data_IF_430412167000
#
_entry.id   IF_430412167000
#
_cell.length_a   1.000
_cell.length_b   1.000
_cell.length_c   1.000
_cell.angle_alpha   90.00
_cell.angle_beta   90.00
_cell.angle_gamma   90.00
#
_symmetry.space_group_name_H-M   'P 1'
#
loop_
_entity.id
_entity.type
_entity.pdbx_description
1 polymer ?
#
# COMPACT_ATOMS: atom_id res chain seq x y z
N UNK A 1 -35.33 3.23 33.01
CA UNK A 1 -34.55 3.94 31.78
C UNK A 1 -33.02 4.01 32.06
N UNK A 2 -32.65 2.78 30.92
CA UNK A 2 -31.15 2.84 31.30
C UNK A 2 -30.56 4.30 30.93
N UNK A 3 -30.22 5.38 31.04
CA UNK A 3 -29.78 6.01 29.88
C UNK A 3 -28.25 5.42 29.50
N UNK A 4 -28.06 4.84 28.29
CA UNK A 4 -27.00 4.54 27.53
C UNK A 4 -26.20 5.66 27.32
N UNK A 5 -25.16 6.56 27.93
CA UNK A 5 -24.16 7.50 27.25
C UNK A 5 -24.02 6.94 26.09
N UNK A 6 -24.28 7.72 25.12
CA UNK A 6 -23.52 7.30 23.55
C UNK A 6 -22.27 8.40 24.11
N UNK A 7 -21.38 6.76 24.12
CA UNK A 7 -19.99 7.69 24.16
C UNK A 7 -19.52 8.59 22.54
N UNK A 8 -19.24 9.62 22.18
CA UNK A 8 -18.91 10.26 21.28
C UNK A 8 -18.87 8.72 20.00
N UNK A 9 -19.30 8.68 18.97
CA UNK A 9 -18.40 7.71 18.20
C UNK A 9 -17.63 7.99 17.25
N UNK A 10 -17.02 7.10 17.28
CA UNK A 10 -15.31 7.07 16.72
C UNK A 10 -15.89 7.24 14.91
N UNK A 11 -15.04 8.57 14.58
CA UNK A 11 -15.00 8.98 13.16
C UNK A 11 -13.70 8.30 12.11
N UNK A 12 -14.23 7.82 11.32
CA UNK A 12 -12.92 7.00 10.49
C UNK A 12 -12.97 7.76 9.13
N UNK A 13 -11.66 7.53 8.67
CA UNK A 13 -11.73 7.84 7.04
C UNK A 13 -12.26 6.68 6.12
N UNK A 14 -13.14 6.82 5.20
CA UNK A 14 -12.79 5.56 4.31
C UNK A 14 -12.81 5.69 2.83
N UNK A 15 -12.10 5.37 1.76
CA UNK A 15 -11.88 5.76 0.27
C UNK A 15 -13.59 6.02 -0.47
N UNK A 16 -12.92 6.55 -1.21
CA UNK A 16 -14.24 6.87 -1.73
C UNK A 16 -14.76 5.95 -2.53
N UNK A 17 -13.93 5.17 -3.47
CA UNK A 17 -14.26 3.63 -3.82
C UNK A 17 -14.95 3.04 -3.02
N UNK A 18 -14.67 2.45 -1.87
CA UNK A 18 -15.21 1.93 -1.15
C UNK A 18 -16.59 2.84 -0.39
N UNK A 19 -16.67 3.79 -0.57
CA UNK A 19 -18.09 4.58 -0.23
C UNK A 19 -18.84 4.54 -1.14
N UNK A 20 -18.71 4.48 -2.52
CA UNK A 20 -19.54 3.93 -3.48
C UNK A 20 -19.91 2.38 -3.89
N UNK A 21 -18.92 1.61 -3.70
CA UNK A 21 -18.65 0.30 -4.01
C UNK A 21 -20.40 -0.30 -2.29
N UNK A 22 -20.40 0.41 -1.18
CA UNK A 22 -21.45 0.38 -0.61
C UNK A 22 -22.58 1.23 -0.42
N UNK A 23 -22.67 2.02 -1.77
CA UNK A 23 -23.60 3.37 -2.15
C UNK A 23 -24.11 3.92 -0.64
N UNK A 24 -22.99 4.24 -0.22
CA UNK A 24 -23.26 5.62 0.74
C UNK A 24 -22.73 7.00 -0.03
N UNK A 25 -21.83 6.64 -1.12
CA UNK A 25 -21.63 8.17 -1.73
C UNK A 25 -22.31 7.89 -3.33
N UNK A 26 -22.32 8.48 -4.25
CA UNK A 26 -22.87 8.48 -5.55
C UNK A 26 -21.79 8.82 -6.13
N UNK A 27 -21.49 8.05 -7.53
CA UNK A 27 -20.44 7.78 -8.48
C UNK A 27 -20.07 6.24 -9.13
N UNK A 28 -18.92 6.16 -10.12
CA UNK A 28 -19.09 5.37 -10.88
C UNK A 28 -17.03 5.40 -10.64
N UNK A 29 -16.63 3.74 -10.61
CA UNK A 29 -15.49 3.61 -10.44
C UNK A 29 -15.26 3.39 -12.03
N UNK A 30 -13.69 4.44 -12.33
CA UNK A 30 -13.52 4.07 -13.75
C UNK A 30 -13.33 2.84 -14.11
N UNK A 31 -13.81 2.59 -15.29
CA UNK A 31 -13.72 1.17 -16.34
C UNK A 31 -14.78 -0.29 -15.32
N UNK A 32 -15.45 0.48 -13.89
CA UNK A 32 -16.31 -0.47 -13.71
C UNK A 32 -15.25 -1.25 -12.36
N UNK A 33 -14.30 -1.36 -12.14
CA UNK A 33 -13.70 -1.83 -11.29
C UNK A 33 -13.32 -1.68 -9.61
N UNK A 34 -14.44 -1.90 -9.59
CA UNK A 34 -14.63 -1.85 -7.63
C UNK A 34 -13.27 -2.35 -6.95
N UNK A 35 -13.09 -1.73 -5.50
CA UNK A 35 -12.87 -1.96 -4.63
C UNK A 35 -12.56 -3.15 -4.33
N UNK A 36 -11.87 -4.27 -4.00
CA UNK A 36 -12.22 -5.69 -3.29
C UNK A 36 -12.04 -6.01 -2.16
N UNK A 37 -11.51 -4.69 -1.28
CA UNK A 37 -11.15 -4.27 -0.09
C UNK A 37 -11.59 -3.19 0.42
N UNK A 38 -12.25 -3.17 1.40
CA UNK A 38 -12.70 -1.81 2.11
C UNK A 38 -11.42 -1.07 3.00
N UNK A 39 -11.09 0.00 2.19
CA UNK A 39 -10.02 0.45 2.63
C UNK A 39 -10.26 1.68 3.62
N UNK A 40 -10.15 1.90 4.63
CA UNK A 40 -10.20 2.54 5.82
C UNK A 40 -9.06 3.34 6.46
N UNK A 41 -9.12 3.85 7.24
CA UNK A 41 -8.06 5.57 7.54
C UNK A 41 -8.62 6.17 9.04
N UNK A 42 -7.59 5.99 9.56
CA UNK A 42 -7.91 6.71 10.87
C UNK A 42 -8.00 8.08 11.10
N UNK A 43 -9.33 8.68 11.52
CA UNK A 43 -9.52 9.80 11.24
C UNK A 43 -8.81 10.95 11.89
N UNK A 44 -8.14 11.88 11.72
CA UNK A 44 -7.43 12.99 12.72
C UNK A 44 -7.83 14.19 12.13
N UNK A 45 -7.83 14.95 12.84
CA UNK A 45 -8.69 16.49 12.33
C UNK A 45 -7.83 17.59 11.87
N UNK A 46 -6.22 17.13 12.76
CA UNK A 46 -5.04 18.31 12.19
C UNK A 46 -4.07 17.42 11.17
N UNK A 47 -4.79 15.77 11.06
CA UNK A 47 -3.99 14.83 10.38
C UNK A 47 -2.59 14.08 11.36
N UNK A 48 -1.90 13.42 10.18
CA UNK A 48 -0.97 12.62 10.75
C UNK A 48 -0.08 13.50 11.36
N UNK A 49 0.75 12.94 12.73
CA UNK A 49 1.86 13.82 13.60
C UNK A 49 3.29 13.94 12.69
N UNK A 50 3.28 12.90 11.89
CA UNK A 50 4.55 12.70 11.46
C UNK A 50 4.76 13.79 10.36
N UNK A 51 5.89 14.04 9.76
CA UNK A 51 6.08 15.12 8.93
C UNK A 51 7.03 14.12 7.71
N UNK A 52 6.22 13.97 7.05
CA UNK A 52 6.68 12.59 5.63
C UNK A 52 5.97 13.58 4.57
N UNK A 53 7.72 13.79 3.96
CA UNK A 53 7.16 15.00 2.92
C UNK A 53 6.46 14.75 1.59
N UNK A 54 6.75 13.40 1.53
CA UNK A 54 5.28 12.65 0.26
C UNK A 54 3.99 12.27 0.63
N UNK A 55 3.49 13.14 1.81
CA UNK A 55 1.98 12.27 2.55
C UNK A 55 1.24 13.21 2.25
N UNK A 56 0.21 13.35 1.63
CA UNK A 56 -0.60 14.34 1.82
C UNK A 56 -1.67 14.19 3.68
N UNK A 57 -1.39 12.97 4.34
CA UNK A 57 -1.90 13.31 5.88
C UNK A 57 -0.72 13.70 6.54
N UNK A 58 0.38 14.58 6.30
CA UNK A 58 1.47 14.70 7.13
C UNK A 58 0.76 16.47 7.90
N UNK A 59 1.15 16.46 9.15
CA UNK A 59 0.49 17.91 9.52
C UNK A 59 1.42 19.29 9.08
N UNK A 60 2.84 18.65 8.92
CA UNK A 60 4.06 19.66 8.23
C UNK A 60 3.36 20.32 6.72
N UNK A 61 2.44 19.49 6.12
CA UNK A 61 2.26 20.32 4.59
C UNK A 61 1.07 20.93 4.42
N UNK A 62 1.78 22.16 4.63
CA UNK A 62 0.66 23.28 4.43
C UNK A 62 -0.15 23.64 3.01
N UNK A 63 -1.17 24.12 3.14
CA UNK A 63 -2.06 24.02 1.61
C UNK A 63 -2.87 22.58 1.03
N UNK A 64 -2.64 21.65 2.05
CA UNK A 64 -2.95 20.09 1.76
C UNK A 64 -4.51 19.65 1.82
N UNK A 65 -5.16 19.36 1.46
CA UNK A 65 -6.26 19.23 1.71
C UNK A 65 -6.11 17.91 2.77
N UNK A 66 -6.53 17.55 3.97
CA UNK A 66 -6.55 16.31 4.60
C UNK A 66 -7.17 15.03 4.25
N UNK A 67 -8.34 15.36 3.64
CA UNK A 67 -9.72 14.32 2.75
C UNK A 67 -8.87 13.58 2.01
N UNK A 68 -6.96 13.92 1.50
CA UNK A 68 -6.51 12.97 0.35
C UNK A 68 -5.85 12.51 1.15
N UNK A 69 -5.85 11.03 0.59
CA UNK A 69 -5.00 10.38 0.83
C UNK A 69 -4.18 9.67 -0.87
N UNK A 70 -2.96 10.15 -0.63
CA UNK A 70 -2.38 9.81 -1.96
C UNK A 70 -3.39 11.38 -3.12
N UNK A 71 -3.53 10.58 -4.13
CA UNK A 71 -5.02 11.37 -4.98
C UNK A 71 -6.11 11.24 -5.06
N UNK A 72 -6.35 10.05 -4.29
CA UNK A 72 -7.64 9.61 -3.46
C UNK A 72 -8.53 10.39 -2.39
N UNK A 73 -9.97 10.69 -2.54
CA UNK A 73 -10.51 11.45 -1.79
C UNK A 73 -10.84 10.28 -0.42
N UNK A 74 -11.08 10.96 0.47
CA UNK A 74 -11.24 9.77 1.68
C UNK A 74 -12.38 10.51 2.83
N UNK A 75 -13.24 10.98 2.72
CA UNK A 75 -14.64 11.61 3.32
C UNK A 75 -14.46 10.62 4.69
N UNK A 76 -14.82 11.37 5.52
CA UNK A 76 -14.93 11.10 7.32
C UNK A 76 -16.69 10.75 7.48
N UNK A 77 -16.62 9.44 8.12
CA UNK A 77 -18.12 9.00 8.19
C UNK A 77 -17.77 8.30 9.69
N UNK A 78 -19.23 8.13 10.30
CA UNK A 78 -19.53 7.45 11.85
C UNK A 78 -18.92 6.02 11.38
N UNK A 79 -17.79 5.48 12.53
CA UNK A 79 -17.96 3.98 12.33
C UNK A 79 -18.83 2.79 12.66
N UNK A 80 -19.65 3.50 13.47
CA UNK A 80 -20.71 2.71 13.90
C UNK A 80 -21.46 2.49 12.32
N UNK A 81 -21.54 3.58 11.92
CA UNK A 81 -22.44 3.22 10.63
C UNK A 81 -22.03 2.52 9.46
N UNK A 82 -20.31 2.79 9.49
CA UNK A 82 -19.65 1.95 8.85
C UNK A 82 -19.82 0.69 8.61
N UNK A 83 -19.87 0.24 10.09
CA UNK A 83 -19.99 -1.22 10.73
C UNK A 83 -20.92 -2.06 10.00
N UNK A 84 -22.42 -1.15 10.48
CA UNK A 84 -23.22 -1.35 10.24
C UNK A 84 -23.97 -2.35 8.31
N UNK A 85 -23.62 -0.96 7.64
CA UNK A 85 -23.31 -1.09 6.47
C UNK A 85 -22.56 -1.99 5.97
N UNK A 86 -21.24 -2.60 6.14
CA UNK A 86 -20.49 -3.47 5.79
C UNK A 86 -21.38 -4.64 6.46
N UNK A 87 -21.60 -4.84 7.43
CA UNK A 87 -22.41 -6.43 7.98
C UNK A 87 -23.69 -6.88 6.84
N UNK A 88 -24.34 -5.53 6.84
CA UNK A 88 -25.56 -5.93 5.25
C UNK A 88 -25.14 -5.82 3.83
N UNK A 89 -23.88 -5.42 3.93
CA UNK A 89 -23.42 -5.19 2.26
C UNK A 89 -22.53 -6.03 2.15
N UNK A 90 -22.09 -7.38 1.84
CA UNK A 90 -20.33 -7.87 1.76
C UNK A 90 -20.19 -8.00 0.53
N UNK A 91 -19.88 -7.01 -0.24
CA UNK A 91 -18.99 -6.60 -1.20
C UNK A 91 -18.14 -6.38 -1.35
N UNK A 92 -17.33 -6.66 0.07
CA UNK A 92 -15.51 -6.77 0.12
C UNK A 92 -15.18 -8.07 0.68
N UNK A 93 -13.92 -8.58 0.22
CA UNK A 93 -13.15 -9.79 0.29
C UNK A 93 -12.42 -9.47 1.99
N UNK A 94 -11.86 -8.12 1.87
CA UNK A 94 -11.09 -7.74 3.18
C UNK A 94 -11.44 -6.25 3.99
N UNK A 95 -10.67 -5.97 4.99
CA UNK A 95 -10.75 -4.91 5.36
C UNK A 95 -9.33 -4.42 5.51
N UNK A 96 -9.15 -3.17 5.09
CA UNK A 96 -7.90 -2.50 5.12
C UNK A 96 -7.75 -1.37 6.50
N UNK A 97 -7.80 -1.32 7.44
CA UNK A 97 -7.50 -0.14 8.35
C UNK A 97 -6.37 0.31 8.74
N UNK A 98 -5.65 1.76 8.47
CA UNK A 98 -4.91 1.99 7.80
C UNK A 98 -4.73 3.18 9.04
N UNK A 99 -3.84 3.15 10.16
CA UNK A 99 -3.20 4.17 11.41
C UNK A 99 -2.14 5.70 10.74
N UNK A 100 -2.81 6.54 11.31
CA UNK A 100 -2.26 8.02 11.13
C UNK A 100 -1.61 8.23 12.37
N UNK A 101 -0.39 8.87 12.56
CA UNK A 101 0.18 8.69 14.36
C UNK A 101 -0.29 10.17 14.45
N UNK A 102 -0.94 10.00 15.98
CA UNK A 102 -1.78 11.25 17.01
C UNK A 102 -1.87 10.41 17.94
N UNK A 103 -2.15 11.83 19.17
CA UNK A 103 -2.16 11.11 20.60
C UNK A 103 -3.04 9.27 20.68
N UNK A 104 -2.61 8.71 21.37
CA UNK A 104 -3.29 7.70 21.61
C UNK A 104 -3.93 6.32 20.26
N UNK A 105 -3.16 6.89 19.14
CA UNK A 105 -3.55 6.39 18.11
C UNK A 105 -3.79 5.03 17.82
N UNK A 106 -3.06 4.18 18.55
CA UNK A 106 -2.94 2.32 19.20
C UNK A 106 -3.99 2.35 19.68
N UNK A 107 -4.43 3.08 20.93
CA UNK A 107 -5.94 2.80 21.83
C UNK A 107 -7.20 2.72 20.82
N UNK A 108 -7.82 3.81 20.38
CA UNK A 108 -8.56 3.97 19.26
C UNK A 108 -8.43 2.74 17.88
N UNK A 109 -7.44 2.58 17.32
CA UNK A 109 -6.99 1.70 16.18
C UNK A 109 -7.49 0.13 16.82
N UNK A 110 -7.31 -0.37 18.69
CA UNK A 110 -7.36 -1.18 19.05
C UNK A 110 -9.62 -1.28 18.91
N UNK A 111 -10.19 -0.14 19.25
CA UNK A 111 -11.62 0.38 19.38
C UNK A 111 -12.11 -0.16 17.88
N UNK A 112 -11.44 0.43 17.01
CA UNK A 112 -11.92 0.35 15.54
C UNK A 112 -11.81 -1.22 15.36
N UNK A 113 -10.89 -1.90 15.06
CA UNK A 113 -10.53 -3.25 14.81
C UNK A 113 -11.56 -3.72 15.76
N UNK A 114 -11.75 -4.01 16.82
CA UNK A 114 -12.72 -4.58 17.88
C UNK A 114 -14.06 -4.59 17.26
N UNK A 115 -15.20 -3.34 16.46
CA UNK A 115 -16.10 -2.90 16.16
C UNK A 115 -16.09 -3.45 14.83
N UNK A 116 -15.17 -3.88 13.76
CA UNK A 116 -15.17 -4.32 12.49
C UNK A 116 -14.60 -6.17 12.57
N UNK A 117 -13.93 -6.70 14.00
CA UNK A 117 -14.37 -7.95 13.64
C UNK A 117 -15.05 -8.91 13.81
N UNK A 118 -16.67 -7.69 14.51
CA UNK A 118 -18.09 -8.23 14.24
C UNK A 118 -18.53 -8.82 12.85
N UNK A 119 -17.86 -8.20 11.79
CA UNK A 119 -18.24 -8.38 10.50
C UNK A 119 -17.84 -9.35 9.69
N UNK A 120 -16.77 -10.24 10.45
CA UNK A 120 -16.47 -11.75 9.57
C UNK A 120 -16.28 -11.29 8.58
N UNK A 121 -15.34 -10.40 7.81
CA UNK A 121 -14.52 -10.08 6.56
C UNK A 121 -13.04 -10.22 7.42
N UNK A 122 -12.17 -10.66 6.66
CA UNK A 122 -10.33 -11.12 6.83
C UNK A 122 -10.28 -9.31 6.98
N UNK A 123 -9.02 -8.95 8.27
CA UNK A 123 -8.77 -7.71 8.51
C UNK A 123 -6.91 -7.70 7.99
N UNK A 124 -6.79 -6.32 7.46
CA UNK A 124 -5.16 -6.11 7.51
C UNK A 124 -5.04 -4.73 8.12
N UNK A 125 -4.26 -4.74 9.34
CA UNK A 125 -3.79 -3.38 9.44
C UNK A 125 -2.64 -2.90 9.49
N UNK A 126 -2.58 -1.75 8.43
CA UNK A 126 -1.60 -1.19 8.38
C UNK A 126 -1.25 0.13 9.43
N UNK A 127 0.39 -0.28 9.81
CA UNK A 127 0.93 0.63 11.01
C UNK A 127 2.14 1.37 10.93
N UNK A 128 2.33 2.14 11.90
CA UNK A 128 3.83 2.46 12.01
C UNK A 128 4.19 1.57 13.06
N UNK A 129 5.41 1.65 13.34
CA UNK A 129 6.08 1.25 14.75
C UNK A 129 5.86 1.00 15.84
N UNK A 130 5.24 0.12 16.60
CA UNK A 130 4.32 0.37 17.64
C UNK A 130 4.91 -0.91 19.00
N UNK A 131 4.98 -0.94 20.27
CA UNK A 131 5.11 -2.01 21.10
C UNK A 131 4.56 -3.31 20.28
N UNK A 132 5.45 -4.80 20.80
CA UNK A 132 5.39 -6.08 20.02
C UNK A 132 4.17 -6.18 21.33
N UNK A 133 3.88 -5.87 22.10
CA UNK A 133 2.47 -6.29 22.81
C UNK A 133 1.29 -5.84 22.17
N UNK A 134 0.99 -4.68 21.74
CA UNK A 134 0.22 -3.89 20.61
C UNK A 134 -0.18 -5.32 19.42
N UNK A 135 1.05 -5.38 19.07
CA UNK A 135 0.88 -6.50 17.42
C UNK A 135 0.22 -8.06 18.53
N UNK A 136 0.53 -8.20 19.20
CA UNK A 136 0.11 -9.59 19.79
C UNK A 136 -1.50 -9.37 19.80
N UNK A 137 -1.69 -8.26 20.42
CA UNK A 137 -3.28 -7.59 20.92
C UNK A 137 -3.99 -7.98 19.82
N UNK A 138 -3.38 -6.91 18.62
CA UNK A 138 -4.06 -7.13 17.36
C UNK A 138 -3.83 -8.63 16.69
N UNK A 139 -3.24 -9.52 16.81
CA UNK A 139 -3.36 -10.18 16.16
C UNK A 139 -4.43 -11.40 17.33
N UNK A 140 -4.65 -10.82 18.70
CA UNK A 140 -5.68 -11.83 19.14
C UNK A 140 -7.14 -10.99 18.89
N UNK A 141 -6.87 -10.35 18.22
CA UNK A 141 -8.65 -9.58 18.18
C UNK A 141 -8.79 -9.58 16.33
N UNK A 142 -8.21 -10.61 15.71
CA UNK A 142 -8.46 -11.20 15.11
C UNK A 142 -8.05 -10.69 13.32
N UNK A 143 -6.56 -9.72 13.41
CA UNK A 143 -5.98 -8.85 12.15
C UNK A 143 -5.30 -10.57 11.81
N UNK A 144 -5.60 -10.84 10.60
CA UNK A 144 -4.70 -11.49 9.93
C UNK A 144 -3.50 -11.27 9.70
N UNK A 145 -3.44 -9.92 8.89
CA UNK A 145 -2.12 -9.19 7.98
C UNK A 145 -1.94 -8.13 8.40
N UNK A 146 -0.17 -7.89 8.66
CA UNK A 146 -0.01 -6.34 8.93
C UNK A 146 0.73 -5.86 6.90
N UNK A 147 0.14 -4.36 7.45
CA UNK A 147 0.93 -3.52 6.40
C UNK A 147 1.86 -2.39 7.46
N UNK A 148 3.28 -2.32 6.69
CA UNK A 148 4.46 -1.47 7.46
C UNK A 148 4.94 -0.26 6.30
N UNK A 149 4.38 0.77 6.72
CA UNK A 149 4.66 1.45 5.27
C UNK A 149 6.53 2.06 5.08
N UNK A 150 6.89 1.07 5.02
CA UNK A 150 9.12 1.70 4.77
C UNK A 150 8.77 3.10 4.19
N UNK A 151 8.04 3.04 2.94
CA UNK A 151 8.26 4.24 2.01
C UNK A 151 9.26 4.50 1.76
N UNK A 152 10.21 4.21 2.01
CA UNK A 152 11.86 4.60 1.00
C UNK A 152 12.75 3.28 0.86
N UNK A 153 13.49 3.61 0.06
CA UNK A 153 14.10 2.17 -0.86
C UNK A 153 15.74 2.15 0.16
N UNK A 154 16.07 3.32 0.86
CA UNK A 154 17.40 3.17 1.38
C UNK A 154 16.75 4.21 2.89
N UNK A 155 18.51 3.75 3.29
CA UNK A 155 17.98 4.56 5.03
C UNK A 155 18.65 6.84 4.33
N UNK A 156 19.03 6.40 3.53
CA UNK A 156 19.16 8.24 3.07
C UNK A 156 17.88 8.43 2.84
N UNK A 157 17.26 7.43 1.57
CA UNK A 157 15.59 8.42 1.24
C UNK A 157 14.92 8.33 2.79
N UNK A 158 14.52 7.53 3.27
CA UNK A 158 14.19 7.54 4.42
C UNK A 158 13.83 8.84 5.21
N UNK A 159 15.84 9.03 5.59
CA UNK A 159 16.09 10.49 6.17
C UNK A 159 15.22 11.86 5.72
N UNK A 160 15.90 11.84 4.26
CA UNK A 160 15.07 12.88 3.19
C UNK A 160 14.05 12.79 2.92
N UNK A 161 12.63 12.16 3.29
CA UNK A 161 11.93 12.22 3.08
C UNK A 161 10.66 12.27 4.45
N UNK A 162 11.99 12.76 5.70
CA UNK A 162 11.25 12.63 6.71
C UNK A 162 9.92 11.78 7.42
N UNK A 163 10.27 10.49 7.24
CA UNK A 163 9.52 9.62 8.12
C UNK A 163 9.89 9.77 9.08
N UNK A 164 9.05 9.21 10.34
CA UNK A 164 9.11 9.02 11.29
C UNK A 164 9.78 7.99 12.23
N UNK A 165 10.07 8.03 12.78
CA UNK A 165 11.30 7.03 13.76
C UNK A 165 12.90 7.08 13.02
N UNK A 166 13.71 5.86 13.15
CA UNK A 166 14.69 5.74 12.29
C UNK A 166 14.88 4.02 11.51
N UNK A 167 15.10 4.14 10.50
CA UNK A 167 15.28 3.16 9.27
C UNK A 167 15.50 1.46 10.18
N UNK A 168 16.04 1.75 10.94
CA UNK A 168 16.87 0.54 12.05
C UNK A 168 15.34 0.26 13.03
N UNK A 169 14.75 1.15 13.37
CA UNK A 169 13.39 1.03 13.96
C UNK A 169 12.24 0.44 13.19
N UNK A 170 12.33 0.91 12.30
CA UNK A 170 11.17 -0.02 10.85
C UNK A 170 11.74 -1.26 10.49
N UNK A 171 13.13 -1.57 10.21
CA UNK A 171 13.96 -2.75 10.13
C UNK A 171 13.43 -3.51 11.50
N UNK A 172 13.58 -3.61 12.62
CA UNK A 172 13.66 -4.39 13.74
C UNK A 172 11.97 -4.23 14.22
N UNK A 173 11.22 -3.55 13.85
CA UNK A 173 10.16 -3.90 14.16
C UNK A 173 9.21 -4.76 12.71
N UNK A 174 10.03 -4.43 11.68
CA UNK A 174 9.46 -5.33 10.58
C UNK A 174 9.62 -6.70 10.53
N UNK A 175 10.97 -7.70 11.22
CA UNK A 175 11.50 -8.40 11.37
C UNK A 175 10.62 -9.06 12.76
N UNK A 176 10.09 -7.80 13.60
CA UNK A 176 9.25 -8.73 15.15
C UNK A 176 8.55 -8.77 14.59
N UNK A 177 7.31 -8.08 13.76
CA UNK A 177 5.86 -8.35 12.96
C UNK A 177 6.17 -9.69 12.31
N UNK A 178 7.04 -9.61 11.45
CA UNK A 178 6.95 -11.59 10.98
C UNK A 178 6.72 -12.50 11.63
N UNK A 179 7.79 -12.05 13.27
CA UNK A 179 7.89 -13.24 14.05
C UNK A 179 6.31 -13.73 14.58
N UNK A 180 5.43 -12.36 15.11
CA UNK A 180 4.29 -12.56 15.36
C UNK A 180 3.28 -12.76 14.45
N UNK A 181 3.06 -12.55 13.43
CA UNK A 181 2.30 -12.76 12.03
C UNK A 181 2.52 -14.12 11.62
N UNK A 182 3.66 -14.46 11.00
CA UNK A 182 4.16 -15.15 10.30
C UNK A 182 4.23 -15.03 9.41
N UNK A 183 5.51 -15.70 8.57
CA UNK A 183 5.88 -15.74 7.29
C UNK A 183 5.17 -15.43 6.29
N UNK A 184 5.63 -14.37 5.42
CA UNK A 184 4.63 -13.55 4.66
C UNK A 184 3.29 -13.25 4.43
N UNK A 185 3.11 -12.79 6.01
CA UNK A 185 2.22 -12.24 6.71
C UNK A 185 2.45 -10.65 7.02
N UNK A 186 3.60 -9.89 6.62
CA UNK A 186 3.92 -8.94 6.83
C UNK A 186 4.24 -7.94 5.23
N UNK A 187 3.39 -7.43 5.31
CA UNK A 187 3.48 -6.50 3.50
C UNK A 187 4.26 -5.05 3.68
N UNK A 188 5.38 -5.28 3.58
CA UNK A 188 6.02 -3.86 3.35
C UNK A 188 5.78 -3.04 2.29
N UNK A 189 5.28 -1.73 2.15
CA UNK A 189 5.20 -0.59 1.03
C UNK A 189 7.05 0.06 0.66
N UNK A 190 7.02 -0.05 -0.10
CA UNK A 190 8.13 0.75 -0.92
C UNK A 190 7.30 1.37 -2.16
N UNK A 191 7.77 3.04 -1.52
CA UNK A 191 7.51 3.84 -3.07
C UNK A 191 8.66 4.27 -4.05
N UNK A 192 8.97 3.55 -5.26
CA UNK A 192 9.77 3.93 -6.23
C UNK A 192 9.53 5.61 -6.42
N UNK A 193 10.49 6.26 -7.20
CA UNK A 193 10.62 7.62 -7.23
C UNK A 193 10.83 8.66 -6.39
N UNK A 194 11.18 7.87 -5.00
CA UNK A 194 11.97 8.91 -3.87
C UNK A 194 12.99 9.31 -3.85
N UNK A 195 13.80 8.67 -4.46
CA UNK A 195 15.26 9.21 -4.80
C UNK A 195 16.24 8.02 -4.52
N UNK A 196 15.81 6.81 -4.57
CA UNK A 196 16.47 5.64 -4.64
C UNK A 196 16.81 5.06 -6.23
N UNK A 197 18.01 4.30 -6.23
CA UNK A 197 18.20 3.59 -7.23
C UNK A 197 17.58 2.56 -7.75
N UNK A 198 17.62 1.50 -8.98
CA UNK A 198 16.98 0.55 -9.21
C UNK A 198 17.77 -0.29 -8.47
N UNK A 199 18.97 -0.33 -8.42
CA UNK A 199 20.25 -1.49 -7.07
C UNK A 199 19.49 -1.51 -5.90
N UNK A 200 19.76 -0.30 -5.37
CA UNK A 200 18.98 0.10 -4.02
C UNK A 200 17.87 -0.63 -3.76
N UNK A 201 16.82 -0.13 -4.73
CA UNK A 201 15.55 -0.89 -4.63
C UNK A 201 15.61 -2.09 -4.34
N UNK A 202 16.12 -3.12 -5.39
CA UNK A 202 16.28 -4.24 -5.20
C UNK A 202 17.14 -5.20 -3.88
N UNK A 203 17.64 -4.62 -3.82
CA UNK A 203 18.71 -4.57 -2.85
C UNK A 203 17.56 -4.98 -1.47
N UNK A 204 17.23 -3.93 -1.24
CA UNK A 204 15.97 -3.70 0.00
C UNK A 204 14.76 -4.36 -0.37
N UNK A 205 14.14 -5.57 -1.55
CA UNK A 205 13.63 -5.62 -1.72
C UNK A 205 13.77 -7.10 -1.18
N UNK A 206 15.13 -7.67 -1.57
CA UNK A 206 15.87 -8.85 -1.00
C UNK A 206 15.62 -9.03 0.17
N UNK A 207 16.18 -8.31 0.75
CA UNK A 207 16.44 -8.01 2.17
C UNK A 207 14.98 -8.39 3.31
N UNK A 208 14.09 -7.68 2.79
CA UNK A 208 12.60 -7.66 3.80
C UNK A 208 12.46 -9.15 3.20
N UNK A 209 12.31 -9.66 2.05
CA UNK A 209 11.71 -11.05 1.63
C UNK A 209 13.00 -11.78 2.13
N UNK A 210 14.00 -11.88 2.56
CA UNK A 210 14.42 -13.22 3.77
C UNK A 210 14.72 -12.73 4.98
N UNK A 211 13.68 -11.43 5.44
CA UNK A 211 13.44 -11.45 7.09
C UNK A 211 12.06 -12.01 6.88
N UNK A 212 11.37 -12.38 5.40
CA UNK A 212 9.67 -13.60 5.61
C UNK A 212 8.99 -12.74 5.47
N UNK A 213 8.90 -10.70 5.33
CA UNK A 213 7.88 -10.16 4.46
C UNK A 213 7.84 -10.05 3.36
N UNK A 214 6.93 -9.67 2.19
CA UNK A 214 6.13 -9.17 1.34
C UNK A 214 6.33 -8.10 1.11
N UNK A 215 6.84 -7.33 -0.89
CA UNK A 215 6.70 -6.06 -0.81
C UNK A 215 5.92 -5.85 -1.33
N UNK A 216 5.26 -4.73 -1.44
CA UNK A 216 3.82 -3.72 -1.89
C UNK A 216 4.40 -2.87 -2.69
N UNK A 217 4.40 -2.50 -3.79
CA UNK A 217 5.17 -1.59 -4.89
C UNK A 217 4.33 -0.19 -4.96
N UNK A 218 4.45 0.97 -4.87
CA UNK A 218 3.71 1.98 -4.99
C UNK A 218 4.71 3.06 -5.82
N UNK A 219 4.18 3.95 -6.91
CA UNK A 219 5.02 4.81 -7.97
C UNK A 219 4.89 6.02 -7.16
N UNK A 220 5.90 7.11 -6.85
CA UNK A 220 5.34 8.35 -6.22
C UNK A 220 4.97 9.06 -7.31
N UNK A 221 3.68 9.76 -6.92
CA UNK A 221 3.07 10.26 -7.75
C UNK A 221 2.67 11.52 -7.54
N UNK A 222 3.29 13.03 -7.64
CA UNK A 222 3.28 14.06 -6.81
C UNK A 222 1.67 14.68 -6.72
N UNK A 223 1.53 15.11 -5.66
CA UNK A 223 0.17 15.69 -4.93
C UNK A 223 0.04 17.27 -5.16
N UNK A 224 -1.10 18.00 -5.34
CA UNK A 224 -0.67 19.19 -5.19
C UNK A 224 -0.29 19.40 -4.04
N UNK A 225 0.91 20.65 -3.98
CA UNK A 225 0.66 21.09 -2.26
C UNK A 225 1.97 19.63 -1.52
N UNK A 226 1.49 19.21 -2.07
CA UNK A 226 2.84 17.52 -1.69
C UNK A 226 3.82 17.16 -2.71
N UNK A 227 4.68 18.37 -3.14
CA UNK A 227 5.66 18.59 -3.55
C UNK A 227 7.32 17.99 -3.36
N UNK A 228 7.89 16.95 -3.23
CA UNK A 228 9.17 16.79 -3.26
C UNK A 228 9.97 17.60 -3.91
N UNK A 229 10.95 18.49 -3.86
CA UNK A 229 12.15 19.00 -4.71
C UNK A 229 12.48 17.45 -5.59
N UNK A 230 12.83 17.46 -6.85
CA UNK A 230 13.35 16.42 -7.04
C UNK A 230 13.20 15.26 -7.09
N UNK A 231 12.06 15.16 -6.82
CA UNK A 231 11.33 13.68 -6.98
C UNK A 231 10.66 13.63 -8.20
N UNK A 232 10.18 12.66 -9.29
CA UNK A 232 9.81 12.27 -9.86
C UNK A 232 8.65 11.15 -9.76
N UNK A 233 7.82 11.11 -11.02
CA UNK A 233 7.00 9.58 -11.25
C UNK A 233 8.23 8.40 -11.54
N UNK A 234 8.29 7.54 -10.94
CA UNK A 234 9.28 6.38 -11.89
C UNK A 234 9.04 6.56 -13.17
N UNK A 235 10.10 6.32 -14.51
CA UNK A 235 9.63 5.81 -15.65
C UNK A 235 9.10 4.39 -15.50
N UNK A 236 7.92 3.89 -16.49
CA UNK A 236 7.28 2.92 -16.69
C UNK A 236 8.18 1.80 -16.82
N UNK A 237 9.40 1.78 -17.39
CA UNK A 237 9.89 0.70 -17.35
C UNK A 237 11.33 0.52 -16.46
N UNK A 238 11.46 1.34 -15.87
CA UNK A 238 12.05 1.07 -14.52
C UNK A 238 10.94 0.38 -13.72
N UNK A 239 9.55 1.12 -13.35
CA UNK A 239 8.74 0.54 -13.00
C UNK A 239 8.25 -0.96 -13.13
N UNK A 240 8.48 -1.07 -13.89
CA UNK A 240 8.05 -2.81 -14.89
C UNK A 240 9.00 -3.54 -14.31
N UNK A 241 10.32 -3.24 -14.45
CA UNK A 241 11.44 -4.27 -14.25
C UNK A 241 11.39 -4.20 -12.48
N UNK A 242 10.93 -3.55 -11.68
CA UNK A 242 10.91 -3.64 -10.63
C UNK A 242 10.14 -4.53 -10.05
N UNK A 243 8.63 -4.35 -10.86
CA UNK A 243 7.59 -5.17 -10.65
C UNK A 243 8.22 -6.84 -10.84
N UNK A 244 8.55 -6.85 -11.48
CA UNK A 244 8.91 -8.28 -12.62
C UNK A 244 10.24 -8.67 -11.11
N UNK A 245 10.74 -8.12 -10.80
CA UNK A 245 11.90 -8.96 -9.39
C UNK A 245 10.99 -8.38 -8.35
N UNK A 246 9.92 -7.58 -8.11
CA UNK A 246 9.57 -8.19 -6.85
C UNK A 246 8.44 -9.46 -6.88
N UNK A 247 7.93 -9.52 -8.30
CA UNK A 247 6.92 -11.02 -8.75
C UNK A 247 8.29 -12.02 -8.26
N UNK A 248 9.04 -12.11 -8.64
CA UNK A 248 10.34 -13.30 -8.79
C UNK A 248 10.94 -13.48 -7.42
N UNK A 249 10.95 -12.56 -6.63
CA UNK A 249 11.15 -12.69 -4.75
C UNK A 249 10.10 -13.31 -4.02
N UNK A 250 8.55 -12.89 -4.78
CA UNK A 250 7.79 -13.12 -4.32
C UNK A 250 7.60 -14.74 -4.58
N UNK A 251 7.81 -15.13 -5.58
CA UNK A 251 7.99 -16.77 -6.04
C UNK A 251 9.25 -17.38 -5.38
N UNK A 252 10.18 -16.82 -4.56
CA UNK A 252 11.12 -17.17 -4.34
C UNK A 252 12.27 -17.34 -5.12
N UNK A 253 12.25 -16.76 -6.36
CA UNK A 253 13.23 -16.64 -7.44
C UNK A 253 14.15 -15.68 -7.41
N UNK A 254 15.56 -15.78 -7.07
CA UNK A 254 16.77 -15.07 -6.47
C UNK A 254 16.55 -13.96 -7.87
N UNK A 255 16.30 -12.80 -7.96
CA UNK A 255 16.58 -11.81 -8.92
C UNK A 255 18.12 -11.71 -9.96
N UNK A 256 19.39 -12.16 -9.01
CA UNK A 256 20.30 -12.08 -9.70
C UNK A 256 20.59 -13.30 -10.57
N UNK A 257 19.69 -14.08 -10.80
CA UNK A 257 19.56 -14.95 -11.99
C UNK A 257 19.54 -14.49 -13.16
N UNK A 258 17.96 -13.41 -13.30
CA UNK A 258 17.35 -12.42 -14.05
C UNK A 258 18.10 -11.39 -14.76
N UNK A 259 18.69 -10.48 -13.44
CA UNK A 259 18.44 -9.24 -13.76
C UNK A 259 20.23 -9.29 -13.99
N UNK A 260 20.38 -8.25 -15.43
CA UNK A 260 21.81 -8.39 -15.82
C UNK A 260 22.07 -6.68 -16.20
N UNK A 261 23.39 -6.56 -16.53
CA UNK A 261 23.95 -5.39 -16.92
C UNK A 261 23.87 -5.33 -18.38
N UNK A 262 23.26 -3.61 -18.74
CA UNK A 262 23.44 -3.65 -20.03
C UNK A 262 24.84 -2.40 -20.13
N UNK A 263 25.04 -2.40 -21.38
CA UNK A 263 25.98 -1.14 -21.62
C UNK A 263 25.17 0.49 -21.01
N UNK A 264 26.14 1.01 -20.49
CA UNK A 264 26.09 2.32 -19.96
C UNK A 264 25.64 1.57 -17.93
N UNK A 265 25.63 0.71 -17.46
CA UNK A 265 25.06 0.43 -16.33
C UNK A 265 23.85 0.35 -15.67
N UNK A 266 22.87 0.82 -17.09
CA UNK A 266 21.56 -0.20 -17.25
C UNK A 266 21.37 -1.26 -16.26
N UNK A 267 20.11 -1.83 -15.46
CA UNK A 267 19.88 -2.96 -15.21
C UNK A 267 18.67 -3.27 -16.01
N UNK A 268 18.89 -4.45 -16.84
CA UNK A 268 17.79 -5.27 -17.60
C UNK A 268 17.17 -6.72 -17.11
N UNK A 269 16.29 -7.08 -17.87
CA UNK A 269 15.98 -8.52 -17.47
C UNK A 269 16.32 -9.45 -18.40
N UNK A 270 17.31 -10.63 -18.14
CA UNK A 270 17.22 -11.34 -19.25
C UNK A 270 15.90 -11.91 -20.37
N UNK A 271 15.90 -12.03 -21.50
CA UNK A 271 15.28 -12.27 -22.26
C UNK A 271 14.45 -14.03 -21.44
N UNK A 272 15.84 -15.14 -20.68
CA UNK A 272 14.84 -16.29 -19.80
C UNK A 272 13.89 -15.87 -19.14
N UNK A 273 13.54 -14.76 -18.68
CA UNK A 273 13.03 -14.67 -16.87
C UNK A 273 11.22 -14.86 -18.47
N UNK A 274 10.66 -14.69 -19.40
CA UNK A 274 9.88 -14.60 -20.17
C UNK A 274 9.09 -16.03 -20.12
N UNK A 275 10.22 -16.93 -20.61
CA UNK A 275 10.00 -17.86 -20.68
C UNK A 275 10.11 -19.09 -19.73
N UNK A 276 10.84 -18.48 -18.27
CA UNK A 276 10.43 -19.39 -17.01
C UNK A 276 8.96 -18.69 -16.59
N UNK A 277 8.75 -17.72 -16.49
CA UNK A 277 7.50 -17.22 -15.73
C UNK A 277 6.36 -17.64 -16.54
N UNK A 278 6.62 -17.29 -17.63
CA UNK A 278 5.34 -17.17 -18.47
C UNK A 278 4.52 -15.85 -18.51
N UNK A 279 3.51 -15.53 -19.37
CA UNK A 279 3.06 -14.67 -19.97
C UNK A 279 1.83 -13.96 -18.88
N UNK A 280 1.29 -15.17 -18.46
CA UNK A 280 -0.27 -14.66 -17.41
C UNK A 280 0.23 -14.44 -15.99
N UNK A 281 1.63 -14.82 -15.46
CA UNK A 281 2.71 -14.65 -14.53
C UNK A 281 2.94 -13.49 -14.57
N UNK A 282 3.90 -13.07 -15.71
CA UNK A 282 4.20 -11.43 -16.35
C UNK A 282 2.81 -10.39 -15.67
N UNK A 283 1.40 -11.02 -16.71
CA UNK A 283 0.72 -9.98 -16.23
C UNK A 283 0.67 -10.25 -14.73
N UNK A 284 0.79 -10.76 -13.69
CA UNK A 284 0.14 -10.48 -12.54
C UNK A 284 1.20 -9.88 -12.10
N UNK A 285 2.33 -9.66 -12.14
CA UNK A 285 3.87 -8.91 -11.74
C UNK A 285 3.45 -7.19 -11.39
N UNK A 286 2.61 -6.85 -12.53
CA UNK A 286 1.90 -5.79 -13.07
C UNK A 286 0.60 -5.48 -12.34
N UNK A 287 -0.06 -6.48 -11.90
CA UNK A 287 -0.93 -6.17 -11.17
C UNK A 287 -0.71 -5.63 -9.33
N UNK A 288 -1.51 -4.75 -8.53
CA UNK A 288 -1.57 -3.68 -7.37
C UNK A 288 -1.12 -5.03 -6.79
N UNK A 289 0.19 -4.83 -6.21
CA UNK A 289 0.81 -5.53 -5.13
C UNK A 289 -0.01 -5.15 -3.76
N UNK A 290 0.30 -5.95 -3.02
CA UNK A 290 -0.26 -6.02 -1.40
C UNK A 290 -0.83 -7.29 -0.73
N UNK A 291 -2.20 -6.51 0.47
CA UNK A 291 -2.51 -8.11 1.34
C UNK A 291 -3.19 -8.70 -0.26
N UNK A 292 -4.27 -10.10 -0.02
CA UNK A 292 -4.58 -10.72 -0.73
C UNK A 292 -5.88 -10.06 -0.78
N UNK A 293 -6.57 -9.97 -2.35
CA UNK A 293 -7.64 -9.35 -2.27
C UNK A 293 -7.21 -7.41 -2.77
N UNK A 294 -6.41 -7.16 -2.37
CA UNK A 294 -6.32 -5.69 -2.28
C UNK A 294 -5.41 -5.06 -4.15
N UNK A 295 -6.79 -4.67 -4.33
CA UNK A 295 -6.74 -4.00 -5.86
C UNK A 295 -6.77 -2.66 -6.32
N UNK A 296 -6.76 -1.45 -5.55
CA UNK A 296 -6.28 -0.02 -4.61
C UNK A 296 -6.97 0.49 -6.35
N UNK A 297 -8.04 1.19 -6.50
CA UNK A 297 -8.39 0.94 -8.17
C UNK A 297 -7.77 2.54 -8.40
N UNK A 298 -6.93 2.92 -8.98
CA UNK A 298 -6.05 4.04 -9.29
C UNK A 298 -5.78 5.10 -8.53
N UNK A 299 -4.85 4.40 -7.15
CA UNK A 299 -4.37 4.80 -6.03
C UNK A 299 -3.29 5.95 -6.39
N UNK A 300 -2.52 5.25 -7.22
CA UNK A 300 -1.33 6.14 -7.49
C UNK A 300 -1.24 6.89 -9.27
N UNK A 301 -2.08 5.92 -10.06
CA UNK A 301 -2.00 6.94 -11.34
C UNK A 301 -3.25 7.16 -11.64
N UNK A 302 -3.80 8.06 -12.74
CA UNK A 302 -4.99 8.51 -13.72
C UNK A 302 -5.74 7.43 -14.11
N UNK A 303 -7.22 6.80 -13.78
CA UNK A 303 -7.38 6.23 -15.08
C UNK A 303 -7.06 6.31 -16.29
N UNK A 304 -6.79 7.34 -16.90
CA UNK A 304 -6.30 7.96 -18.06
C UNK A 304 -4.92 7.31 -18.65
N UNK A 305 -3.90 6.83 -17.27
CA UNK A 305 -2.34 6.41 -17.43
C UNK A 305 -1.85 7.87 -17.40
N UNK A 306 -0.43 7.37 -17.34
CA UNK A 306 0.19 5.96 -17.21
C UNK A 306 -0.25 5.04 -16.29
N UNK A 307 -0.74 3.91 -16.32
CA UNK A 307 -0.78 2.89 -15.09
C UNK A 307 0.20 2.24 -14.88
N UNK A 308 0.66 2.80 -13.18
CA UNK A 308 1.56 2.07 -12.66
C UNK A 308 1.09 0.20 -11.89
N UNK A 309 -0.03 0.70 -11.28
CA UNK A 309 -0.14 -0.68 -10.82
C UNK A 309 -2.11 -1.14 -11.57
N UNK A 310 -2.13 -2.26 -12.02
CA UNK A 310 -3.06 -2.34 -12.57
C UNK A 310 -4.37 -2.92 -11.63
N UNK A 311 -5.00 -2.58 -11.67
CA UNK A 311 -6.54 -2.90 -10.67
C UNK A 311 -7.53 -4.32 -10.79
N UNK A 312 -6.91 -4.74 -12.25
CA UNK A 312 -7.58 -5.96 -12.30
C UNK A 312 -7.19 -6.59 -13.51
N UNK A 313 -6.96 -7.74 -13.70
CA UNK A 313 -6.51 -8.56 -15.02
C UNK A 313 -7.36 -8.16 -16.58
N UNK A 314 -8.99 -7.77 -16.26
CA UNK A 314 -9.54 -7.21 -16.76
C UNK A 314 -9.11 -6.21 -17.41
N UNK A 315 -8.40 -5.13 -16.67
CA UNK A 315 -8.10 -3.38 -16.95
C UNK A 315 -6.66 -3.87 -17.59
N UNK A 316 -5.91 -4.69 -17.60
CA UNK A 316 -4.65 -4.91 -17.46
C UNK A 316 -4.28 -5.91 -19.07
N UNK A 317 -5.49 -6.64 -19.83
CA UNK A 317 -6.00 -7.31 -21.05
C UNK A 317 -5.93 -6.43 -21.81
N UNK A 318 -6.89 -5.35 -21.23
CA UNK A 318 -6.39 -4.05 -22.53
C UNK A 318 -5.61 -3.30 -22.79
N UNK A 319 -4.96 -2.83 -21.61
CA UNK A 319 -3.49 -2.34 -22.81
C UNK A 319 -2.23 -3.46 -22.91
N UNK A 320 -2.66 -5.04 -22.95
CA UNK A 320 -1.07 -5.61 -22.55
C UNK A 320 -0.55 -5.25 -23.82
N UNK A 321 -0.91 -5.45 -25.23
CA UNK A 321 0.08 -5.06 -26.47
C UNK A 321 1.14 -4.11 -26.03
N UNK A 322 0.53 -2.92 -25.18
CA UNK A 322 1.41 -1.91 -25.27
C UNK A 322 2.15 -1.70 -24.01
N UNK A 323 2.15 -3.32 -23.04
CA UNK A 323 2.84 -3.43 -21.87
C UNK A 323 4.17 -4.06 -22.80
N UNK A 324 3.47 -5.64 -23.56
CA UNK A 324 4.66 -5.77 -24.29
C UNK A 324 5.41 -5.28 -24.65
N UNK A 325 5.15 -4.09 -25.63
CA UNK A 325 6.54 -3.24 -25.96
C UNK A 325 7.28 -2.39 -25.03
N UNK A 326 6.40 -2.20 -23.72
CA UNK A 326 7.25 -1.29 -22.62
C UNK A 326 8.22 -2.67 -22.04
N UNK A 327 7.91 -4.07 -21.74
CA UNK A 327 8.88 -5.15 -21.61
C UNK A 327 9.67 -5.06 -22.24
N UNK A 328 9.29 -5.62 -23.82
CA UNK A 328 10.54 -5.33 -24.69
C UNK A 328 11.69 -4.32 -24.34
N UNK A 329 11.67 -3.20 -23.97
CA UNK A 329 12.35 -2.69 -23.80
C UNK A 329 13.34 -2.48 -22.95
N UNK A 330 12.86 -3.38 -21.73
CA UNK A 330 13.28 -3.89 -20.13
C UNK A 330 14.35 -5.00 -20.44
N UNK A 331 14.16 -5.77 -21.64
CA UNK A 331 15.12 -7.11 -22.14
C UNK A 331 16.47 -6.97 -22.63
N UNK A 332 16.61 -7.54 -21.99
CA UNK A 332 18.59 -8.35 -22.90
C UNK A 332 18.49 -8.83 -23.27
#
# INVERSE_FOLDING_TARGET
MVLVVLGSSLKVRVSLGTLIALGLESGVVSGGVYPTTAYILQYSREGCLAKCRFCTQSSSNSGVRRSFLSRIVWPTIDLDLLVNTLSRKRVFKRICYQTVIKSNFVGEALKAISRLKSIGIPISLCTTPIAISYLKLFKSLGVERLGVGLDATTPRVFKDVLKPYTWDTYIKFISKAVEVFGNRMVTVHLIVGLGGSVRETIKTMEYLYSLGAEVALFAYTPVKGVSLRNCMRPELTVYRLLQVVNYLLKQGISPSKYVVESEGSELKLSRQVVSVVGEEELMRALLTSGCPNCNRPYYNESPKGPIYNYPSMSILRKYWDREVEILNKILA
#
